data_IF_758993551278
#
_entry.id   IF_758993551278
#
_cell.length_a   1.000
_cell.length_b   1.000
_cell.length_c   1.000
_cell.angle_alpha   90.00
_cell.angle_beta   90.00
_cell.angle_gamma   90.00
#
_symmetry.space_group_name_H-M   'P 1'
#
loop_
_entity.id
_entity.type
_entity.pdbx_description
1 polymer ?
#
# COMPACT_ATOMS: atom_id res chain seq x y z
N UNK A 1 -39.82 15.01 -3.69
CA UNK A 1 -39.78 13.59 -2.85
C UNK A 1 -37.84 13.78 -2.62
N UNK A 2 -37.05 13.76 -1.85
CA UNK A 2 -35.98 13.69 -1.75
C UNK A 2 -35.71 12.23 -1.96
N UNK A 3 -34.58 11.91 -3.23
CA UNK A 3 -34.49 10.86 -3.30
C UNK A 3 -33.39 9.89 -2.77
N UNK A 4 -33.70 9.59 -1.42
CA UNK A 4 -32.95 8.86 -0.69
C UNK A 4 -31.52 8.16 -1.63
N UNK A 5 -30.33 8.40 -1.18
CA UNK A 5 -29.48 8.23 -2.22
C UNK A 5 -29.15 6.34 -1.46
N UNK A 6 -28.85 5.78 -1.97
CA UNK A 6 -28.43 4.66 -1.57
C UNK A 6 -27.59 4.49 -0.39
N UNK A 7 -26.96 4.32 0.33
CA UNK A 7 -26.09 4.03 1.64
C UNK A 7 -24.52 3.98 0.44
N UNK A 8 -24.14 4.88 0.26
CA UNK A 8 -23.37 5.57 -0.46
C UNK A 8 -22.58 3.96 -0.67
N UNK A 9 -21.36 4.03 -2.34
CA UNK A 9 -20.50 3.33 -2.14
C UNK A 9 -19.65 2.46 -1.56
N UNK A 10 -19.26 1.46 -1.81
CA UNK A 10 -18.36 1.14 -1.10
C UNK A 10 -17.11 0.19 -2.55
N UNK A 11 -15.93 0.99 -2.58
CA UNK A 11 -14.76 0.82 -3.90
C UNK A 11 -14.19 -0.59 -2.85
N UNK A 12 -14.07 -2.03 -3.40
CA UNK A 12 -13.70 -3.24 -2.61
C UNK A 12 -11.88 -3.20 -3.43
N UNK A 13 -11.52 -2.36 -4.38
CA UNK A 13 -10.27 -2.41 -5.59
C UNK A 13 -9.90 -1.21 -5.33
N UNK A 14 -8.81 -1.06 -4.28
CA UNK A 14 -8.13 0.37 -5.42
C UNK A 14 -6.79 -0.11 -4.69
N UNK A 15 -5.64 0.66 -5.32
CA UNK A 15 -4.57 0.67 -4.63
C UNK A 15 -3.62 1.92 -4.59
N UNK A 16 -2.74 1.82 -2.99
CA UNK A 16 -1.64 2.64 -2.95
C UNK A 16 -0.54 2.16 -3.02
N UNK A 17 0.09 3.22 -3.16
CA UNK A 17 1.59 3.20 -2.51
C UNK A 17 1.96 4.19 -1.69
N UNK A 18 1.90 3.36 0.08
CA UNK A 18 2.49 4.49 0.77
C UNK A 18 3.42 5.64 0.81
N UNK A 19 3.72 6.74 0.54
CA UNK A 19 4.32 7.52 1.07
C UNK A 19 5.67 7.60 1.59
N UNK A 20 5.14 6.96 2.45
CA UNK A 20 5.57 6.70 4.05
C UNK A 20 6.95 5.57 3.69
N UNK A 21 5.90 4.61 3.25
CA UNK A 21 7.27 3.30 3.01
C UNK A 21 8.38 3.48 1.83
N UNK A 22 7.63 4.44 0.79
CA UNK A 22 8.81 4.86 -0.45
C UNK A 22 10.00 5.96 0.12
N UNK A 23 9.65 6.51 1.28
CA UNK A 23 10.45 7.34 2.01
C UNK A 23 11.60 6.19 3.13
N UNK A 24 10.87 5.47 3.67
CA UNK A 24 11.53 4.80 4.30
C UNK A 24 12.35 3.39 3.65
N UNK A 25 12.07 2.91 3.04
CA UNK A 25 13.05 2.52 1.84
C UNK A 25 14.11 2.88 1.14
N UNK A 26 13.90 3.99 0.60
CA UNK A 26 14.83 4.90 0.29
C UNK A 26 16.35 5.05 1.47
N UNK A 27 15.64 5.08 3.11
CA UNK A 27 16.76 5.39 3.50
C UNK A 27 17.42 3.75 3.84
N UNK A 28 16.39 2.82 4.05
CA UNK A 28 16.83 1.16 4.04
C UNK A 28 17.49 0.87 2.78
N UNK A 29 17.75 1.27 1.94
CA UNK A 29 18.04 0.34 0.78
C UNK A 29 19.07 -0.54 1.30
N UNK A 30 20.16 -0.53 2.02
CA UNK A 30 21.21 -1.77 2.25
C UNK A 30 20.41 -3.01 2.58
N UNK A 31 19.40 -2.52 3.48
CA UNK A 31 18.78 -3.57 3.91
C UNK A 31 18.03 -4.89 2.86
N UNK A 32 17.66 -4.17 1.80
CA UNK A 32 16.76 -5.25 0.53
C UNK A 32 17.09 -4.93 -0.12
N UNK A 33 18.27 -4.26 -0.59
CA UNK A 33 18.68 -3.92 -2.20
C UNK A 33 17.97 -3.10 -3.22
N UNK A 34 17.00 -2.48 -2.88
CA UNK A 34 15.73 -1.61 -3.26
C UNK A 34 16.12 -0.50 -3.58
N UNK A 35 16.71 0.16 -4.75
CA UNK A 35 17.19 1.49 -4.53
C UNK A 35 15.34 2.31 -4.94
N UNK A 36 15.63 3.37 -4.25
CA UNK A 36 14.27 4.26 -4.46
C UNK A 36 14.93 5.89 -5.43
N UNK A 37 14.29 6.48 -6.29
CA UNK A 37 14.69 7.76 -6.88
C UNK A 37 13.27 8.65 -6.61
N UNK A 38 13.41 9.51 -5.72
CA UNK A 38 13.01 10.56 -6.08
C UNK A 38 12.66 11.54 -6.99
N UNK A 39 11.34 11.74 -7.89
CA UNK A 39 11.13 12.38 -8.81
C UNK A 39 10.06 13.27 -9.34
N UNK A 40 10.56 14.42 -10.65
CA UNK A 40 9.08 14.70 -10.29
C UNK A 40 7.48 14.25 -10.27
N UNK A 41 7.22 13.05 -10.63
CA UNK A 41 6.38 12.39 -10.94
C UNK A 41 5.93 11.28 -9.44
N UNK A 42 7.14 11.49 -8.75
CA UNK A 42 6.71 10.55 -6.98
C UNK A 42 8.06 10.23 -7.30
N UNK A 43 7.66 8.35 -6.49
CA UNK A 43 8.70 7.44 -6.11
C UNK A 43 9.47 6.54 -7.15
N UNK A 44 10.28 6.43 -8.04
CA UNK A 44 10.52 4.98 -8.71
C UNK A 44 11.42 4.35 -8.07
N UNK A 45 11.12 3.15 -7.73
CA UNK A 45 11.37 1.52 -7.55
C UNK A 45 12.39 1.24 -8.60
N UNK A 46 13.93 0.12 -7.73
CA UNK A 46 14.43 -0.36 -8.65
C UNK A 46 14.87 -2.05 -7.90
N UNK A 47 14.36 -2.78 -8.02
CA UNK A 47 14.37 -3.89 -7.39
C UNK A 47 15.55 -4.88 -8.15
N UNK A 48 16.20 -5.92 -7.32
CA UNK A 48 17.14 -6.10 -7.34
C UNK A 48 17.12 -6.96 -9.05
N UNK A 49 18.01 -6.58 -9.83
CA UNK A 49 18.16 -7.42 -11.47
C UNK A 49 16.95 -6.91 -12.30
N UNK A 50 16.33 -6.30 -11.37
CA UNK A 50 15.07 -5.33 -12.43
C UNK A 50 15.18 -3.95 -12.68
N UNK A 51 13.97 -3.71 -13.95
CA UNK A 51 13.98 -2.66 -14.22
C UNK A 51 13.37 -1.39 -13.25
N UNK A 52 13.68 0.01 -13.37
CA UNK A 52 13.25 0.80 -12.82
C UNK A 52 11.68 0.57 -13.19
N UNK A 53 10.72 0.78 -11.99
CA UNK A 53 9.40 1.05 -12.65
C UNK A 53 9.06 2.44 -12.23
N UNK A 54 7.56 2.52 -12.96
CA UNK A 54 7.37 3.96 -12.89
C UNK A 54 7.03 4.68 -11.79
N UNK A 55 7.72 5.96 -11.52
CA UNK A 55 7.24 6.35 -10.13
C UNK A 55 5.69 6.52 -9.53
N UNK A 56 5.65 6.28 -8.57
CA UNK A 56 4.48 6.19 -7.59
C UNK A 56 4.22 7.68 -6.92
N UNK A 57 3.21 8.23 -7.59
CA UNK A 57 2.65 9.53 -7.39
C UNK A 57 1.56 10.30 -8.10
N UNK A 58 1.32 11.30 -7.48
CA UNK A 58 -0.14 11.31 -8.00
C UNK A 58 -1.54 10.94 -7.59
N UNK A 59 -2.35 10.33 -7.75
CA UNK A 59 -3.18 9.57 -7.28
C UNK A 59 -3.38 8.15 -6.18
N UNK A 60 -1.93 7.60 -7.00
CA UNK A 60 -1.27 6.72 -6.28
C UNK A 60 -0.31 6.43 -4.96
N UNK A 61 -0.84 7.58 -4.76
CA UNK A 61 -0.10 7.88 -3.06
C UNK A 61 -0.46 9.21 -2.77
N UNK A 62 -1.66 10.15 -3.14
CA UNK A 62 -1.93 11.01 -2.58
C UNK A 62 -3.48 10.76 -2.07
N UNK A 63 -3.62 10.64 -1.00
CA UNK A 63 -4.66 10.23 -0.26
C UNK A 63 -6.15 11.66 -0.05
N UNK A 64 -5.71 12.93 -0.30
CA UNK A 64 -6.53 13.92 0.33
C UNK A 64 -6.97 14.32 -1.17
N UNK A 65 -6.07 14.20 -2.26
CA UNK A 65 -7.24 14.35 -3.54
C UNK A 65 -7.76 13.13 -3.97
N UNK A 66 -7.53 12.30 -3.55
CA UNK A 66 -8.57 10.85 -3.22
C UNK A 66 -9.99 10.87 -2.87
N UNK A 67 -9.71 11.30 -1.75
CA UNK A 67 -10.55 11.93 -0.74
C UNK A 67 -11.22 12.41 -1.39
N UNK A 68 -11.47 13.70 -2.04
CA UNK A 68 -11.97 14.62 -2.59
C UNK A 68 -12.74 13.73 -3.56
N UNK A 69 -11.90 13.25 -4.83
CA UNK A 69 -12.54 12.21 -5.71
C UNK A 69 -13.76 11.26 -5.25
N UNK A 70 -13.43 10.46 -3.63
CA UNK A 70 -14.31 9.59 -3.26
C UNK A 70 -15.63 10.34 -2.70
N UNK A 71 -15.57 11.82 -2.68
CA UNK A 71 -16.62 12.26 -2.29
C UNK A 71 -17.33 12.84 -3.87
N UNK A 72 -16.74 13.08 -4.80
CA UNK A 72 -17.42 13.15 -6.03
C UNK A 72 -18.05 12.18 -6.38
N UNK A 73 -17.46 10.82 -6.72
CA UNK A 73 -17.83 10.00 -6.80
C UNK A 73 -19.24 9.08 -5.91
N UNK A 74 -19.29 9.73 -5.11
CA UNK A 74 -19.96 9.12 -3.97
C UNK A 74 -19.44 7.89 -3.11
N UNK A 75 -18.30 7.36 -3.13
CA UNK A 75 -17.64 6.66 -2.45
C UNK A 75 -17.59 7.03 -1.05
N UNK A 76 -18.03 6.05 -0.08
CA UNK A 76 -18.11 6.35 1.14
C UNK A 76 -17.16 5.76 1.77
N UNK A 77 -16.66 4.18 1.24
CA UNK A 77 -15.55 2.97 1.92
C UNK A 77 -14.45 3.05 0.80
N UNK A 78 -12.97 3.08 0.94
CA UNK A 78 -12.32 2.44 0.10
C UNK A 78 -11.44 1.52 0.66
N UNK A 79 -11.24 0.36 0.30
CA UNK A 79 -10.53 -1.30 0.79
C UNK A 79 -8.92 -0.89 -0.44
N UNK A 80 -7.99 -0.40 -0.03
CA UNK A 80 -7.08 -0.20 -0.50
C UNK A 80 -5.78 -1.28 -0.07
N UNK A 81 -5.65 -2.12 -1.41
CA UNK A 81 -4.45 -2.97 -1.49
C UNK A 81 -3.15 -2.01 -1.72
N UNK A 82 -2.18 -2.71 -1.87
CA UNK A 82 -0.33 -2.16 -2.27
C UNK A 82 -0.75 -2.24 -3.38
N UNK A 83 -0.05 -1.38 -4.18
CA UNK A 83 0.43 -1.21 -5.51
C UNK A 83 1.19 -2.53 -5.98
N UNK A 84 1.04 -3.35 -6.70
CA UNK A 84 1.09 -4.50 -7.40
C UNK A 84 2.88 -4.69 -7.21
N UNK A 85 3.50 -3.36 -7.99
CA UNK A 85 4.18 -3.61 -8.35
C UNK A 85 5.33 -3.69 -7.31
N UNK A 86 5.24 -3.05 -5.58
CA UNK A 86 5.57 -3.10 -4.67
C UNK A 86 5.56 -4.00 -3.57
N UNK A 87 4.75 -5.14 -4.08
CA UNK A 87 4.69 -6.28 -3.10
C UNK A 87 5.84 -6.94 -2.84
N UNK A 88 6.72 -6.62 -3.65
CA UNK A 88 8.17 -7.72 -2.77
C UNK A 88 8.57 -8.89 -3.13
N UNK A 89 8.04 -9.58 -4.05
CA UNK A 89 7.61 -11.12 -4.39
C UNK A 89 8.97 -11.44 -5.69
N UNK A 90 9.52 -10.65 -6.04
CA UNK A 90 11.01 -10.82 -6.50
C UNK A 90 12.30 -10.70 -5.65
N UNK A 91 11.65 -10.43 -3.97
CA UNK A 91 13.20 -10.38 -3.23
C UNK A 91 13.43 -11.85 -2.62
N UNK A 92 14.99 -12.24 -2.13
CA UNK A 92 15.02 -13.15 -1.42
C UNK A 92 14.23 -13.33 -0.30
N UNK A 93 13.32 -15.02 -0.05
CA UNK A 93 12.79 -15.40 0.49
C UNK A 93 13.28 -14.45 1.96
N UNK A 94 14.07 -14.81 2.26
CA UNK A 94 14.92 -14.16 4.06
C UNK A 94 14.53 -12.50 3.93
N UNK A 95 14.35 -11.88 2.79
CA UNK A 95 13.79 -10.49 2.99
C UNK A 95 12.53 -9.91 2.57
N UNK A 96 12.03 -10.91 2.10
CA UNK A 96 10.13 -10.58 2.03
C UNK A 96 9.64 -10.43 2.59
N UNK A 97 9.84 -11.03 3.58
CA UNK A 97 9.19 -11.26 5.24
C UNK A 97 9.27 -9.95 5.75
N UNK A 98 10.14 -9.29 5.99
CA UNK A 98 10.61 -8.05 6.43
C UNK A 98 9.96 -7.07 5.77
N UNK A 99 10.20 -7.02 4.23
CA UNK A 99 9.75 -6.09 3.36
C UNK A 99 8.37 -6.43 3.55
N UNK A 100 7.41 -7.37 3.14
CA UNK A 100 5.71 -7.39 3.37
C UNK A 100 5.30 -6.50 5.10
N UNK A 101 6.33 -7.02 6.01
CA UNK A 101 5.93 -6.54 7.37
C UNK A 101 5.93 -5.28 7.06
N UNK A 102 7.14 -4.48 6.58
CA UNK A 102 7.38 -2.81 6.44
C UNK A 102 6.19 -2.48 5.75
N UNK A 103 5.91 -2.93 4.34
CA UNK A 103 4.27 -2.73 3.76
C UNK A 103 3.33 -2.24 4.54
N UNK A 104 2.93 -3.55 5.28
CA UNK A 104 1.61 -3.42 5.98
C UNK A 104 2.10 -2.71 6.76
N UNK A 105 3.20 -2.65 8.14
CA UNK A 105 2.43 -1.25 9.12
C UNK A 105 2.48 0.35 7.97
N UNK A 106 3.13 0.31 7.32
CA UNK A 106 2.84 1.72 6.43
C UNK A 106 1.87 1.78 5.19
N UNK A 107 1.20 0.37 5.47
CA UNK A 107 0.05 0.60 4.78
C UNK A 107 -1.42 0.98 5.74
N UNK A 108 -1.10 0.51 6.35
CA UNK A 108 -2.21 0.24 8.07
C UNK A 108 -2.11 1.75 8.23
N UNK A 109 -1.07 2.04 8.65
CA UNK A 109 -0.72 3.92 9.43
C UNK A 109 -1.08 4.73 8.22
N UNK A 110 -1.36 4.50 7.00
CA UNK A 110 -1.63 5.02 6.02
C UNK A 110 -3.52 5.63 5.55
N UNK A 111 -3.75 4.09 5.94
CA UNK A 111 -5.18 4.14 6.19
C UNK A 111 -5.71 5.06 7.50
N UNK A 112 -5.31 5.07 8.37
CA UNK A 112 -5.52 5.76 9.67
C UNK A 112 -5.39 7.13 9.41
N UNK A 113 -4.51 7.45 8.90
CA UNK A 113 -3.90 8.87 8.76
C UNK A 113 -4.83 9.49 7.77
N UNK A 114 -5.31 8.50 6.99
CA UNK A 114 -6.44 9.31 5.84
C UNK A 114 -8.06 9.63 6.29
N UNK A 115 -7.91 8.75 7.14
CA UNK A 115 -9.16 8.57 7.70
C UNK A 115 -10.49 7.64 7.92
N UNK A 116 -11.59 7.52 8.37
CA UNK A 116 -12.54 6.06 8.88
C UNK A 116 -12.61 5.96 7.33
N UNK A 117 -12.99 6.43 6.49
CA UNK A 117 -13.63 6.01 4.63
C UNK A 117 -12.46 5.38 4.10
N UNK A 118 -11.05 4.92 4.49
CA UNK A 118 -10.12 3.66 3.88
C UNK A 118 -9.99 2.64 5.27
N UNK A 119 -9.61 1.65 4.63
CA UNK A 119 -9.32 0.61 5.17
C UNK A 119 -8.43 0.09 4.00
N UNK A 120 -7.01 -0.96 4.49
CA UNK A 120 -6.11 -1.47 3.97
C UNK A 120 -6.33 -3.10 4.05
N UNK A 121 -5.82 -3.85 2.75
CA UNK A 121 -5.64 -5.17 2.74
C UNK A 121 -4.58 -5.27 2.68
N UNK A 122 -3.85 -6.17 3.94
CA UNK A 122 -2.97 -6.78 3.95
C UNK A 122 -2.05 -8.05 2.86
N UNK A 123 -1.07 -7.45 2.49
CA UNK A 123 -0.12 -8.46 1.94
C UNK A 123 0.63 -9.65 2.72
N UNK A 124 0.62 -10.61 2.35
CA UNK A 124 1.69 -11.39 2.76
C UNK A 124 2.69 -12.45 2.08
N UNK A 125 4.18 -12.65 2.83
CA UNK A 125 5.09 -12.76 2.01
C UNK A 125 4.71 -14.49 1.16
N UNK A 126 4.42 -14.29 -0.01
CA UNK A 126 4.03 -15.78 -0.86
C UNK A 126 5.09 -16.69 -1.11
N UNK A 127 5.96 -16.77 -0.76
CA UNK A 127 7.02 -17.68 -0.81
C UNK A 127 7.23 -18.80 -0.01
N UNK A 128 6.82 -18.22 1.20
CA UNK A 128 6.65 -19.40 2.35
C UNK A 128 5.11 -19.03 2.67
N UNK A 129 4.36 -20.30 3.12
CA UNK A 129 3.15 -20.52 3.52
C UNK A 129 2.84 -20.28 4.66
N UNK A 130 3.92 -20.85 5.65
CA UNK A 130 4.06 -20.48 7.31
C UNK A 130 3.78 -18.87 7.40
N UNK A 131 5.25 -18.65 7.09
CA UNK A 131 5.26 -16.70 7.09
C UNK A 131 3.78 -16.40 6.92
N UNK A 132 3.47 -16.66 5.63
CA UNK A 132 2.52 -16.01 5.06
C UNK A 132 1.40 -16.09 6.01
N UNK A 133 1.19 -17.28 6.45
CA UNK A 133 -0.16 -17.58 7.95
C UNK A 133 -0.08 -16.22 9.00
N UNK A 134 1.17 -16.85 9.59
CA UNK A 134 1.99 -15.81 10.80
C UNK A 134 1.77 -14.17 10.39
N UNK A 135 1.76 -13.68 9.21
CA UNK A 135 2.04 -12.34 8.30
C UNK A 135 0.51 -11.58 8.36
N UNK A 136 -0.32 -13.39 8.02
CA UNK A 136 -1.70 -12.32 7.63
C UNK A 136 -2.37 -12.52 9.31
N UNK A 137 -2.19 -13.01 10.41
CA UNK A 137 -2.22 -13.32 12.00
C UNK A 137 -2.08 -11.85 12.65
N UNK A 138 -0.47 -11.56 12.11
CA UNK A 138 0.32 -10.25 12.74
C UNK A 138 -0.77 -8.87 11.63
N UNK A 139 -1.14 -8.72 10.46
CA UNK A 139 -2.05 -7.46 10.19
C UNK A 139 -3.46 -7.36 10.55
N UNK A 140 -3.72 -8.89 11.20
CA UNK A 140 -5.46 -8.73 10.95
C UNK A 140 -5.64 -8.39 12.82
N UNK A 141 -4.78 -9.30 13.63
CA UNK A 141 -4.73 -9.23 15.30
C UNK A 141 -3.89 -8.09 15.17
N UNK A 142 -3.28 -7.48 14.84
CA UNK A 142 -2.44 -6.33 15.41
C UNK A 142 -2.50 -4.67 14.99
N UNK A 143 -2.51 -4.49 13.78
CA UNK A 143 -2.54 -3.55 12.82
C UNK A 143 -3.91 -2.88 12.56
N UNK A 144 -5.08 -4.25 12.33
CA UNK A 144 -6.33 -3.92 12.31
C UNK A 144 -6.81 -3.57 10.63
N UNK A 145 -5.95 -4.56 10.18
CA UNK A 145 -6.09 -4.66 8.46
C UNK A 145 -7.12 -5.78 7.97
#
# INVERSE_FOLDING_TARGET
>A
MAQENPAGFIDVHAHIAPTSFLKEVAKSHRAFGVGVAETDSGHALTFPHLPTLRAAGGSLSDTEARTQWMQEQGVTSQYMAAWLDIQGYTLPADKEGDWVRLLNEHMAQTGKDSGEAFRTIASVPLQDGERAAQELEYAVKTLGM
#
